data_IF_133088008420
#
_entry.id   IF_133088008420
#
_cell.length_a   1.000
_cell.length_b   1.000
_cell.length_c   1.000
_cell.angle_alpha   90.00
_cell.angle_beta   90.00
_cell.angle_gamma   90.00
#
_symmetry.space_group_name_H-M   'P 1'
#
loop_
_entity.id
_entity.type
_entity.pdbx_description
1 polymer ?
#
# COMPACT_ATOMS: atom_id res chain seq x y z
N UNK A 1 1.86 7.59 2.24
CA UNK A 1 2.48 8.78 1.33
C UNK A 1 3.17 8.81 0.27
N UNK A 2 4.31 7.98 0.35
CA UNK A 2 4.98 7.16 -0.89
C UNK A 2 4.20 6.57 -2.20
N UNK A 3 3.53 5.51 -1.40
CA UNK A 3 2.40 4.55 -2.08
C UNK A 3 1.41 5.76 -2.83
N UNK A 4 0.97 6.53 -2.43
CA UNK A 4 0.07 7.96 -2.88
C UNK A 4 0.49 8.27 -4.30
N UNK A 5 1.45 8.33 -4.43
CA UNK A 5 2.37 9.62 -5.17
C UNK A 5 2.64 8.50 -6.28
N UNK A 6 3.67 6.98 -6.06
CA UNK A 6 3.53 6.11 -7.29
C UNK A 6 2.61 5.82 -8.25
N UNK A 7 1.22 5.90 -7.49
CA UNK A 7 0.02 6.24 -8.33
C UNK A 7 -0.31 7.24 -8.85
N UNK A 8 -0.07 8.03 -8.57
CA UNK A 8 -0.14 9.40 -9.24
C UNK A 8 0.76 9.54 -10.68
N UNK A 9 1.90 9.17 -10.25
CA UNK A 9 2.71 9.25 -11.15
C UNK A 9 2.61 7.81 -12.50
N UNK A 10 2.26 6.80 -11.99
CA UNK A 10 1.28 5.84 -12.78
C UNK A 10 0.52 6.45 -13.67
N UNK A 11 -0.53 7.44 -13.25
CA UNK A 11 -1.85 8.11 -13.74
C UNK A 11 -1.30 8.59 -15.05
N UNK A 12 -0.16 9.94 -14.71
CA UNK A 12 0.26 10.30 -15.82
C UNK A 12 1.34 10.41 -16.82
N UNK A 13 2.11 8.87 -16.54
CA UNK A 13 3.09 8.12 -17.00
C UNK A 13 2.49 6.93 -18.07
N UNK A 14 0.94 6.74 -18.17
CA UNK A 14 0.78 5.64 -18.24
C UNK A 14 1.68 5.51 -19.96
N UNK A 15 1.93 6.19 -20.68
CA UNK A 15 2.37 5.82 -22.42
C UNK A 15 4.48 6.11 -22.19
N UNK A 16 4.47 6.04 -20.88
CA UNK A 16 5.97 6.27 -20.54
C UNK A 16 6.65 5.60 -20.21
N UNK A 17 7.41 4.47 -20.44
CA UNK A 17 7.84 3.31 -19.48
C UNK A 17 9.11 3.87 -18.71
N UNK A 18 9.52 5.23 -19.17
CA UNK A 18 11.03 5.51 -18.09
C UNK A 18 9.95 6.54 -16.82
N UNK A 19 8.29 6.79 -17.17
CA UNK A 19 7.75 6.91 -15.57
C UNK A 19 7.09 5.86 -14.68
N UNK A 20 7.02 5.10 -15.68
CA UNK A 20 6.05 3.83 -14.94
C UNK A 20 7.52 3.07 -14.40
N UNK A 21 8.77 3.13 -14.78
CA UNK A 21 9.87 2.19 -13.89
C UNK A 21 10.08 3.62 -12.81
N UNK A 22 9.98 5.03 -13.17
CA UNK A 22 10.15 5.73 -11.72
C UNK A 22 9.11 5.50 -10.16
N UNK A 23 7.97 4.96 -11.00
CA UNK A 23 6.67 4.82 -10.05
C UNK A 23 6.69 3.29 -9.46
N UNK A 24 7.58 2.56 -10.06
CA UNK A 24 7.53 0.99 -9.70
C UNK A 24 8.47 1.29 -8.71
N UNK A 25 9.64 2.00 -8.58
CA UNK A 25 10.64 1.73 -7.42
C UNK A 25 10.06 3.28 -6.16
N UNK A 26 9.26 4.09 -6.38
CA UNK A 26 8.48 4.84 -5.17
C UNK A 26 7.82 4.10 -5.08
N UNK A 27 6.59 3.27 -5.86
CA UNK A 27 5.97 2.19 -4.86
C UNK A 27 6.75 1.40 -4.03
N UNK A 28 7.73 0.49 -4.31
CA UNK A 28 8.41 -0.40 -3.86
C UNK A 28 9.17 0.27 -3.00
N UNK A 29 9.63 1.49 -2.74
CA UNK A 29 10.06 1.94 -1.57
C UNK A 29 9.18 2.54 -0.21
N UNK A 30 8.21 2.74 -0.74
CA UNK A 30 6.73 3.15 -0.17
C UNK A 30 6.34 1.85 0.92
N UNK A 31 6.12 0.64 0.02
CA UNK A 31 5.40 -0.81 0.58
C UNK A 31 6.58 -1.17 1.56
N UNK A 32 7.84 -0.95 1.39
CA UNK A 32 9.03 -1.99 2.32
C UNK A 32 9.11 -0.59 3.61
N UNK A 33 9.15 0.59 3.55
CA UNK A 33 9.59 1.44 4.50
C UNK A 33 7.83 1.35 5.37
N UNK A 34 6.64 0.87 5.18
CA UNK A 34 5.89 0.97 5.55
C UNK A 34 5.55 -0.48 6.07
N UNK A 35 6.10 -1.41 5.44
CA UNK A 35 6.67 -3.07 6.15
C UNK A 35 7.27 -2.71 7.16
N UNK A 36 8.69 -2.58 6.84
CA UNK A 36 9.70 -2.34 8.35
C UNK A 36 8.92 -1.38 9.16
N UNK A 37 8.36 -0.73 9.04
CA UNK A 37 7.68 0.57 9.87
C UNK A 37 6.75 -0.30 11.16
N UNK A 38 5.41 -0.96 10.11
CA UNK A 38 4.81 -1.71 10.90
C UNK A 38 5.67 -2.79 11.74
N UNK A 39 6.32 -3.22 11.26
CA UNK A 39 6.85 -4.83 11.65
C UNK A 39 7.47 -4.22 13.12
N UNK A 40 8.25 -2.94 12.93
CA UNK A 40 9.18 -2.18 13.86
C UNK A 40 7.72 -1.94 15.05
N UNK A 41 6.74 -1.64 14.88
CA UNK A 41 5.84 -1.59 16.00
C UNK A 41 5.37 -2.31 16.45
N UNK A 42 4.74 -3.17 15.84
CA UNK A 42 4.21 -4.29 16.15
C UNK A 42 4.80 -5.32 17.26
N UNK A 43 6.47 -5.57 17.51
CA UNK A 43 6.83 -6.47 17.31
C UNK A 43 7.61 -5.75 18.48
N UNK A 44 8.06 -4.49 18.79
CA UNK A 44 7.88 -3.52 20.19
C UNK A 44 6.82 -3.73 21.07
N UNK A 45 5.75 -3.89 21.08
CA UNK A 45 4.74 -4.17 21.48
C UNK A 45 4.65 -5.88 22.19
N UNK A 46 5.04 -6.95 21.63
CA UNK A 46 5.05 -8.04 22.33
C UNK A 46 6.34 -9.09 21.73
N UNK A 47 7.34 -9.19 22.56
CA UNK A 47 8.54 -9.59 21.96
C UNK A 47 8.38 -10.86 22.36
N UNK A 48 7.89 -11.65 23.08
CA UNK A 48 7.16 -13.02 23.08
C UNK A 48 6.34 -13.36 22.40
N UNK A 49 5.77 -13.24 21.69
CA UNK A 49 4.55 -13.47 20.73
C UNK A 49 5.07 -13.18 19.16
N UNK A 50 6.43 -12.79 18.88
CA UNK A 50 7.01 -12.67 17.50
C UNK A 50 6.36 -13.72 16.50
N UNK A 51 6.64 -14.75 17.13
CA UNK A 51 6.33 -15.52 15.96
C UNK A 51 4.80 -15.61 15.11
N UNK A 52 3.68 -15.71 16.32
CA UNK A 52 2.30 -15.78 16.13
C UNK A 52 2.10 -14.47 15.57
N UNK A 53 2.47 -13.63 15.70
CA UNK A 53 2.40 -11.97 15.37
C UNK A 53 3.01 -11.68 13.97
N UNK A 54 4.21 -12.68 13.39
CA UNK A 54 4.13 -12.43 12.29
C UNK A 54 3.42 -13.49 11.31
N UNK A 55 2.76 -14.85 11.79
CA UNK A 55 1.82 -15.43 11.04
C UNK A 55 0.62 -14.53 10.84
N UNK A 56 0.25 -13.72 11.60
CA UNK A 56 -1.09 -13.05 11.44
C UNK A 56 -0.65 -11.67 10.73
N UNK A 57 0.23 -11.07 11.05
CA UNK A 57 0.52 -9.86 10.27
C UNK A 57 0.93 -10.46 8.65
N UNK A 58 1.48 -11.81 8.60
CA UNK A 58 1.68 -12.06 6.93
C UNK A 58 0.35 -12.23 6.16
N UNK A 59 -0.48 -13.65 6.76
CA UNK A 59 -1.61 -13.66 6.49
C UNK A 59 -2.71 -12.16 5.86
N UNK A 60 -2.87 -11.66 7.36
CA UNK A 60 -3.79 -9.94 6.80
C UNK A 60 -2.80 -9.41 5.43
N UNK A 61 -1.59 -9.72 5.24
CA UNK A 61 -0.96 -8.73 3.86
C UNK A 61 -1.22 -9.48 2.80
N UNK A 62 -1.33 -10.68 2.88
CA UNK A 62 -1.77 -11.43 1.83
C UNK A 62 -3.12 -11.68 1.35
N UNK A 63 -4.24 -11.65 2.08
CA UNK A 63 -5.59 -11.07 2.40
C UNK A 63 -5.84 -9.54 1.30
N UNK A 64 -5.20 -8.85 2.49
CA UNK A 64 -5.33 -7.76 1.12
C UNK A 64 -4.94 -7.01 -0.01
N UNK A 65 -3.39 -8.20 0.08
CA UNK A 65 -2.84 -8.50 -1.44
C UNK A 65 -4.43 -9.10 -2.54
N UNK A 66 -4.70 -10.14 -2.04
CA UNK A 66 -5.59 -10.77 -2.85
C UNK A 66 -6.54 -9.99 -3.27
N UNK A 67 -7.68 -9.00 -2.14
CA UNK A 67 -8.90 -8.46 -2.80
C UNK A 67 -8.63 -7.04 -3.03
N UNK A 68 -7.21 -6.67 -3.15
CA UNK A 68 -6.64 -5.97 -3.87
C UNK A 68 -6.54 -6.30 -5.34
N UNK A 69 -5.78 -7.12 -5.39
CA UNK A 69 -5.81 -7.79 -7.34
C UNK A 69 -7.12 -8.18 -7.46
N UNK A 70 -8.08 -8.69 -6.93
CA UNK A 70 -9.55 -8.69 -7.39
C UNK A 70 -10.37 -8.00 -7.56
N UNK A 71 -9.90 -6.69 -6.86
CA UNK A 71 -10.43 -5.28 -7.12
C UNK A 71 -10.12 -4.81 -8.72
N UNK A 72 -8.50 -4.78 -8.33
CA UNK A 72 -7.56 -4.05 -9.65
C UNK A 72 -8.24 -4.70 -10.68
N UNK A 73 -7.77 -5.86 -10.93
CA UNK A 73 -8.64 -7.15 -12.15
C UNK A 73 -10.28 -6.92 -12.52
N UNK A 74 -11.05 -6.34 -11.44
CA UNK A 74 -12.42 -6.53 -12.16
C UNK A 74 -12.75 -4.74 -12.80
N UNK A 75 -11.70 -3.55 -12.16
CA UNK A 75 -11.45 -2.34 -12.76
C UNK A 75 -11.03 -2.28 -14.17
N UNK A 76 -9.94 -3.07 -14.27
CA UNK A 76 -9.29 -3.48 -15.81
C UNK A 76 -10.15 -3.30 -16.35
N UNK A 77 -11.27 -4.02 -16.70
CA UNK A 77 -12.30 -4.43 -17.28
C UNK A 77 -12.97 -3.49 -18.16
N UNK A 78 -13.39 -2.80 -17.19
CA UNK A 78 -14.36 -1.83 -17.38
C UNK A 78 -13.92 0.23 -17.90
N UNK A 79 -12.17 0.24 -16.97
CA UNK A 79 -11.66 1.14 -16.74
C UNK A 79 -10.10 0.92 -17.26
N UNK A 80 -9.58 0.08 -17.90
CA UNK A 80 -8.27 -0.40 -17.83
C UNK A 80 -7.39 0.47 -16.98
N UNK A 81 -6.30 0.53 -17.87
CA UNK A 81 -4.88 1.31 -16.88
C UNK A 81 -5.64 2.72 -15.59
N UNK A 82 -6.39 3.52 -16.10
CA UNK A 82 -6.89 4.31 -14.99
C UNK A 82 -7.78 3.69 -13.99
N UNK A 83 -8.46 2.66 -14.13
CA UNK A 83 -9.18 1.53 -13.35
C UNK A 83 -8.23 1.21 -12.05
N UNK A 84 -7.14 0.81 -12.79
CA UNK A 84 -6.42 0.40 -11.41
C UNK A 84 -5.79 1.54 -10.62
N UNK A 85 -4.91 2.57 -11.57
CA UNK A 85 -4.57 3.74 -10.77
C UNK A 85 -5.60 4.48 -9.86
N UNK A 86 -6.88 4.49 -10.01
CA UNK A 86 -7.87 4.85 -9.19
C UNK A 86 -8.09 4.19 -7.78
N UNK A 87 -8.01 3.22 -8.17
CA UNK A 87 -8.50 2.27 -6.71
C UNK A 87 -6.83 1.96 -5.83
N UNK A 88 -5.48 1.88 -6.72
CA UNK A 88 -4.71 2.28 -5.98
C UNK A 88 -4.61 3.33 -5.32
N UNK A 89 -5.02 4.30 -5.80
CA UNK A 89 -4.68 5.86 -5.04
C UNK A 89 -6.43 5.88 -4.20
N UNK A 90 -6.95 5.58 -4.29
CA UNK A 90 -8.02 5.07 -2.78
C UNK A 90 -7.84 4.30 -2.00
N UNK A 91 -6.96 3.10 -2.08
CA UNK A 91 -6.34 2.44 -1.10
C UNK A 91 -5.47 3.13 -0.03
N UNK A 92 -4.57 3.78 -1.16
CA UNK A 92 -3.63 4.51 -0.11
C UNK A 92 -4.18 6.16 0.58
N UNK A 93 -4.99 6.22 0.30
CA UNK A 93 -5.68 7.57 0.83
C UNK A 93 -6.69 7.23 1.92
N UNK A 94 -7.08 6.03 1.69
CA UNK A 94 -7.96 5.53 2.83
C UNK A 94 -6.73 4.77 4.22
N UNK A 95 -5.78 4.12 3.92
CA UNK A 95 -4.87 4.29 4.68
C UNK A 95 -3.78 4.76 5.35
N UNK A 96 -3.73 6.24 4.79
CA UNK A 96 -3.57 7.78 4.90
C UNK A 96 -4.19 8.12 6.13
N UNK A 97 -5.66 8.01 5.88
CA UNK A 97 -6.63 8.68 6.51
C UNK A 97 -6.97 7.99 7.95
N UNK A 98 -6.78 6.60 7.99
CA UNK A 98 -6.83 5.41 9.25
C UNK A 98 -4.93 5.89 9.60
N UNK A 99 -3.86 6.16 9.20
CA UNK A 99 -3.16 6.54 9.83
C UNK A 99 -2.87 8.17 10.51
N UNK A 100 -3.98 9.23 10.16
CA UNK A 100 -4.31 10.17 10.58
C UNK A 100 -5.31 10.14 12.19
N UNK A 101 -6.15 9.54 11.36
CA UNK A 101 -6.92 8.76 12.88
C UNK A 101 -6.63 8.24 13.58
N UNK A 102 -5.28 7.54 13.35
CA UNK A 102 -4.87 6.45 14.42
C UNK A 102 -4.23 7.23 15.28
N UNK A 103 -3.21 8.58 14.97
CA UNK A 103 -2.24 9.09 15.75
C UNK A 103 -3.21 10.02 16.54
N UNK A 104 -3.65 10.36 17.31
CA UNK A 104 -4.26 10.97 18.22
C UNK A 104 -3.06 12.03 18.78
N UNK A 105 -3.14 13.46 18.08
CA UNK A 105 -2.39 14.70 18.23
C UNK A 105 -1.61 14.41 19.96
N UNK A 106 -0.10 13.75 19.96
CA UNK A 106 0.70 13.93 21.15
C UNK A 106 1.10 15.87 20.41
N UNK A 107 0.26 16.73 21.38
CA UNK A 107 0.32 18.02 21.97
C UNK A 107 1.94 17.62 22.72
#
# INVERSE_FOLDING_TARGET
MLILVSFIIFYFSAYSIFGLIIGVIVMDMGVQATHISNQSIIFALRPEARNRINTIYMVTYFLGGSAGTFLATQLWKNYQWNGVCAIGAVLSIITLLIHFINHPKTT
#
